data_IF_429257110121
#
_entry.id   IF_429257110121
#
_cell.length_a   1.000
_cell.length_b   1.000
_cell.length_c   1.000
_cell.angle_alpha   90.00
_cell.angle_beta   90.00
_cell.angle_gamma   90.00
#
_symmetry.space_group_name_H-M   'P 1'
#
loop_
_entity.id
_entity.type
_entity.pdbx_description
1 polymer ?
#
# COMPACT_ATOMS: atom_id res chain seq x y z
N UNK A 1 19.37 -34.76 24.55
CA UNK A 1 19.12 -33.44 23.26
C UNK A 1 19.94 -32.51 23.93
N UNK A 2 21.02 -31.88 23.30
CA UNK A 2 21.94 -30.86 23.50
C UNK A 2 21.46 -29.52 23.46
N UNK A 3 22.05 -28.10 24.15
CA UNK A 3 21.06 -27.26 23.98
C UNK A 3 21.72 -26.03 22.87
N UNK A 4 22.73 -26.79 21.98
CA UNK A 4 23.02 -26.47 20.74
C UNK A 4 21.52 -26.80 19.75
N UNK A 5 21.52 -28.09 19.94
CA UNK A 5 19.54 -28.45 19.29
C UNK A 5 18.89 -27.46 19.12
N UNK A 6 18.28 -26.92 20.40
CA UNK A 6 17.50 -26.52 20.93
C UNK A 6 17.61 -25.32 20.40
N UNK A 7 18.66 -24.33 19.87
CA UNK A 7 18.51 -22.62 19.34
C UNK A 7 18.45 -22.87 17.94
N UNK A 8 19.46 -24.29 17.39
CA UNK A 8 18.91 -24.40 15.92
C UNK A 8 17.16 -24.25 15.51
N UNK A 9 16.68 -25.22 16.54
CA UNK A 9 15.18 -25.27 16.16
C UNK A 9 14.19 -23.97 16.11
N UNK A 10 14.60 -23.10 17.27
CA UNK A 10 14.63 -21.74 17.36
C UNK A 10 14.80 -20.91 16.21
N UNK A 11 15.44 -21.09 16.02
CA UNK A 11 16.22 -20.27 14.54
C UNK A 11 15.44 -20.85 13.04
N UNK A 12 15.14 -22.16 13.14
CA UNK A 12 14.23 -22.30 11.63
C UNK A 12 12.88 -21.71 11.91
N UNK A 13 12.52 -22.13 13.35
CA UNK A 13 10.94 -21.33 13.40
C UNK A 13 10.85 -20.20 13.25
N UNK A 14 11.85 -19.02 13.30
CA UNK A 14 11.55 -18.14 13.60
C UNK A 14 11.72 -17.32 12.21
N UNK A 15 13.01 -18.30 11.26
CA UNK A 15 12.83 -18.17 9.72
C UNK A 15 11.14 -18.61 8.74
N UNK A 16 10.81 -19.76 9.29
CA UNK A 16 9.49 -20.17 8.72
C UNK A 16 8.50 -19.27 9.56
N UNK A 17 8.18 -18.51 10.46
CA UNK A 17 7.61 -17.48 10.53
C UNK A 17 7.70 -16.04 9.68
N UNK A 18 9.01 -15.86 9.64
CA UNK A 18 8.89 -14.67 8.80
C UNK A 18 8.71 -15.09 7.67
N UNK A 19 8.77 -16.19 6.82
CA UNK A 19 8.46 -16.19 5.38
C UNK A 19 6.79 -16.22 5.55
N UNK A 20 5.81 -16.79 6.43
CA UNK A 20 5.22 -16.91 6.52
C UNK A 20 4.01 -15.11 6.85
N UNK A 21 5.07 -14.82 7.62
CA UNK A 21 4.47 -12.92 7.80
C UNK A 21 4.60 -12.13 6.02
N UNK A 22 5.70 -12.59 5.61
CA UNK A 22 6.10 -12.23 4.00
C UNK A 22 4.51 -12.71 3.02
N UNK A 23 4.63 -13.93 3.26
CA UNK A 23 3.73 -14.50 2.27
C UNK A 23 2.20 -13.99 2.57
N UNK A 24 1.59 -13.74 4.13
CA UNK A 24 0.18 -13.23 4.15
C UNK A 24 -0.05 -11.36 3.98
N UNK A 25 1.25 -11.30 4.11
CA UNK A 25 1.30 -9.75 3.45
C UNK A 25 1.50 -8.97 1.82
N UNK A 26 1.01 -9.72 1.23
CA UNK A 26 0.68 -9.03 -0.40
C UNK A 26 1.74 -8.17 -0.66
N UNK A 27 2.24 -8.14 -1.58
CA UNK A 27 4.04 -7.38 -1.34
C UNK A 27 3.35 -6.00 -1.21
N UNK A 28 3.13 -5.43 -0.19
CA UNK A 28 3.46 -3.71 0.17
C UNK A 28 4.47 -3.30 -0.79
N UNK A 29 4.42 -3.02 -1.62
CA UNK A 29 5.09 -1.95 -2.59
C UNK A 29 5.50 -0.58 -1.54
N UNK A 30 6.41 -0.58 -0.96
CA UNK A 30 7.39 0.44 -0.29
C UNK A 30 7.06 1.70 -1.36
N UNK A 31 6.19 1.99 -0.01
CA UNK A 31 5.50 3.65 -0.47
C UNK A 31 6.91 4.44 -1.05
N UNK A 32 7.12 5.30 -2.25
CA UNK A 32 8.42 5.95 -1.98
C UNK A 32 7.99 7.09 -1.10
N UNK A 33 8.34 6.86 0.04
CA UNK A 33 8.42 8.16 1.17
C UNK A 33 9.31 9.20 0.49
N UNK A 34 8.89 10.20 -0.58
CA UNK A 34 9.38 11.47 -0.60
C UNK A 34 9.41 12.48 0.19
N UNK A 35 10.32 12.69 1.51
CA UNK A 35 10.68 13.46 2.14
C UNK A 35 10.80 15.08 1.55
N UNK A 36 10.27 16.27 2.22
CA UNK A 36 9.65 17.91 1.57
C UNK A 36 11.30 17.87 2.41
N UNK A 37 11.95 19.56 1.74
CA UNK A 37 12.54 19.91 2.15
C UNK A 37 13.08 20.03 3.95
N UNK A 38 11.99 19.86 4.93
CA UNK A 38 11.82 20.34 5.73
C UNK A 38 11.55 19.02 7.12
N UNK A 39 12.50 17.52 5.84
CA UNK A 39 12.31 16.31 6.57
C UNK A 39 11.02 15.46 6.31
N UNK A 40 10.16 16.18 6.23
CA UNK A 40 8.30 15.60 6.52
C UNK A 40 8.42 14.49 5.34
N UNK A 41 7.54 13.62 5.74
CA UNK A 41 6.97 13.06 4.51
C UNK A 41 5.84 13.39 4.16
N UNK A 42 5.93 14.29 2.62
CA UNK A 42 5.15 14.50 1.70
C UNK A 42 4.62 13.03 0.69
N UNK A 43 3.65 13.15 1.01
CA UNK A 43 2.69 11.82 -0.12
C UNK A 43 2.19 12.80 -1.43
N UNK A 44 2.79 12.06 -2.64
CA UNK A 44 2.88 12.71 -3.95
C UNK A 44 1.57 12.50 -4.93
N UNK A 45 0.71 13.09 -5.52
CA UNK A 45 -0.26 12.05 -6.22
C UNK A 45 0.60 11.69 -7.96
N UNK A 46 -0.07 10.60 -7.62
CA UNK A 46 0.82 9.61 -9.05
C UNK A 46 0.75 10.50 -10.57
N UNK A 47 -0.44 10.86 -10.38
CA UNK A 47 -0.75 11.74 -12.00
C UNK A 47 0.41 13.07 -12.21
N UNK A 48 -0.15 13.70 -10.81
CA UNK A 48 0.30 15.20 -11.31
C UNK A 48 1.71 15.51 -10.42
N UNK A 49 2.41 14.89 -9.82
CA UNK A 49 3.57 14.88 -8.93
C UNK A 49 3.20 15.94 -8.15
N UNK A 50 1.69 16.50 -7.78
CA UNK A 50 1.75 17.91 -6.52
C UNK A 50 1.47 17.32 -4.99
N UNK A 51 2.07 17.64 -4.13
CA UNK A 51 1.61 16.74 -3.06
C UNK A 51 0.42 16.90 -2.71
N UNK A 52 -0.21 15.35 -2.28
CA UNK A 52 -1.47 15.34 -1.82
C UNK A 52 -1.97 16.14 -0.56
N UNK A 53 -2.47 17.40 -0.25
CA UNK A 53 -2.38 18.35 0.30
C UNK A 53 -4.37 18.42 0.47
N UNK A 54 -5.05 17.84 -0.57
CA UNK A 54 -6.19 18.51 -1.14
C UNK A 54 -6.86 15.89 -0.76
N UNK A 55 -7.97 16.12 -0.74
CA UNK A 55 -9.18 15.28 -0.79
C UNK A 55 -8.23 14.20 -1.76
N UNK A 56 -7.92 13.13 -1.11
CA UNK A 56 -7.09 12.32 -1.68
C UNK A 56 -7.50 10.97 -1.55
N UNK A 57 -6.80 9.30 -2.88
CA UNK A 57 -7.13 8.41 -2.33
C UNK A 57 -6.04 7.68 -2.29
N UNK A 58 -5.93 6.17 -1.72
CA UNK A 58 -4.30 5.32 -2.04
C UNK A 58 -4.96 4.06 -2.61
N UNK A 59 -4.36 3.97 -3.50
CA UNK A 59 -4.27 2.48 -4.54
C UNK A 59 -4.27 1.36 -2.91
N UNK A 60 -5.45 0.09 -2.63
CA UNK A 60 -4.79 -0.54 -1.91
C UNK A 60 -4.15 -1.81 -2.82
N UNK A 61 -3.90 -2.02 -3.64
CA UNK A 61 -2.98 -2.68 -4.73
C UNK A 61 -1.65 -2.39 -4.78
N UNK A 62 -1.16 -0.96 -4.99
CA UNK A 62 -0.12 -0.53 -5.59
C UNK A 62 0.70 0.95 -4.58
N UNK A 63 -0.63 1.25 -3.54
CA UNK A 63 0.27 1.58 -2.30
C UNK A 63 0.56 3.09 -3.31
N UNK A 64 0.16 3.59 -4.68
CA UNK A 64 0.36 4.92 -4.78
C UNK A 64 -0.79 5.98 -4.51
N UNK A 65 -1.15 6.68 -4.01
CA UNK A 65 -1.76 8.51 -3.60
C UNK A 65 -2.15 8.86 -5.26
N UNK A 66 -3.48 9.44 -5.08
CA UNK A 66 -4.31 10.38 -6.20
C UNK A 66 -5.19 11.18 -5.97
N UNK A 67 -5.34 12.13 -6.51
CA UNK A 67 -6.26 12.86 -5.91
C UNK A 67 -7.28 12.39 -6.76
N UNK A 68 -8.54 13.52 -6.19
CA UNK A 68 -9.71 12.23 -6.94
C UNK A 68 -9.79 13.64 -8.04
N UNK A 69 -9.98 14.82 -8.29
CA UNK A 69 -9.51 15.34 -9.37
C UNK A 69 -8.70 14.87 -10.31
N UNK A 70 -7.52 14.38 -9.77
CA UNK A 70 -6.62 13.46 -11.15
C UNK A 70 -7.00 12.29 -11.65
N UNK A 71 -7.84 11.81 -10.99
CA UNK A 71 -8.87 10.21 -11.48
C UNK A 71 -9.98 10.65 -11.86
N UNK A 72 -10.86 11.87 -11.75
CA UNK A 72 -11.93 12.70 -12.06
C UNK A 72 -13.05 11.68 -11.47
N UNK A 73 -13.27 11.00 -10.45
CA UNK A 73 -13.86 10.97 -9.43
C UNK A 73 -15.33 11.73 -9.66
N UNK A 74 -16.20 11.07 -9.62
CA UNK A 74 -17.88 12.02 -9.21
C UNK A 74 -17.91 12.05 -8.10
N UNK A 75 -18.92 12.95 -7.69
CA UNK A 75 -19.08 13.12 -6.17
C UNK A 75 -19.56 11.92 -5.81
N UNK A 76 -20.19 10.93 -6.33
CA UNK A 76 -20.74 10.12 -5.82
C UNK A 76 -19.69 8.43 -5.53
N UNK A 77 -18.94 8.66 -6.03
CA UNK A 77 -17.88 7.87 -6.00
C UNK A 77 -16.63 8.11 -5.04
N UNK A 78 -16.89 9.55 -4.94
CA UNK A 78 -16.06 10.49 -3.21
C UNK A 78 -16.67 10.07 -2.33
N UNK A 79 -17.75 10.33 -2.30
CA UNK A 79 -18.72 9.83 -1.18
C UNK A 79 -18.82 8.84 -0.65
N UNK A 80 -18.97 7.70 -1.64
CA UNK A 80 -18.51 5.95 -1.47
C UNK A 80 -17.43 5.82 -0.50
N UNK A 81 -16.32 6.44 -1.06
CA UNK A 81 -14.57 6.28 -0.76
C UNK A 81 -14.41 7.10 0.53
N UNK A 82 -15.28 7.87 1.14
CA UNK A 82 -15.74 8.56 2.16
C UNK A 82 -16.70 8.19 3.25
N UNK A 83 -17.70 7.35 3.04
CA UNK A 83 -18.71 7.10 3.50
C UNK A 83 -18.14 5.27 4.25
N UNK A 84 -17.61 4.74 3.33
CA UNK A 84 -17.38 2.98 3.95
C UNK A 84 -16.00 3.14 4.08
N UNK A 85 -15.99 2.65 5.45
CA UNK A 85 -14.48 2.65 5.84
C UNK A 85 -13.78 0.96 5.55
N UNK A 86 -14.51 0.43 4.41
CA UNK A 86 -13.80 -1.04 3.64
C UNK A 86 -14.08 -0.78 2.21
N UNK A 87 -14.23 0.07 1.42
CA UNK A 87 -14.00 -0.16 0.14
C UNK A 87 -12.77 0.44 -0.30
N UNK A 88 -11.92 -0.77 -0.55
CA UNK A 88 -10.83 -0.53 -1.13
C UNK A 88 -10.35 -0.32 -2.73
N UNK A 89 -9.98 1.38 -2.43
CA UNK A 89 -9.99 1.68 -3.66
C UNK A 89 -8.54 1.34 -4.54
N UNK A 90 -9.23 0.65 -6.03
CA UNK A 90 -8.30 -0.13 -6.75
C UNK A 90 -8.21 1.12 -7.82
N UNK A 91 -6.76 1.42 -8.43
CA UNK A 91 -6.55 2.02 -9.51
C UNK A 91 -6.47 1.69 -10.78
N UNK A 92 -7.02 2.21 -12.05
CA UNK A 92 -6.92 2.38 -13.03
C UNK A 92 -5.94 0.94 -14.29
N UNK A 93 -4.88 1.59 -13.45
CA UNK A 93 -3.68 0.83 -13.79
C UNK A 93 -3.55 -0.97 -12.93
N UNK A 94 -4.13 -0.72 -12.02
CA UNK A 94 -4.29 -2.39 -11.08
C UNK A 94 -5.65 -3.26 -11.50
N UNK A 95 -6.62 -2.21 -12.17
CA UNK A 95 -7.65 -2.54 -12.58
C UNK A 95 -7.45 -3.13 -13.90
N UNK A 96 -6.86 -3.19 -14.71
CA UNK A 96 -6.53 -2.83 -15.92
C UNK A 96 -5.47 -4.00 -16.05
N UNK A 97 -4.59 -4.74 -15.00
CA UNK A 97 -3.68 -5.59 -15.18
C UNK A 97 -4.35 -6.69 -14.24
N UNK A 98 -5.19 -6.68 -13.23
CA UNK A 98 -6.34 -7.76 -13.02
C UNK A 98 -7.29 -8.40 -14.07
N UNK A 99 -7.78 -7.77 -14.61
CA UNK A 99 -8.13 -8.65 -16.12
C UNK A 99 -7.73 -8.98 -17.25
N UNK A 100 -6.11 -9.14 -17.39
CA UNK A 100 -5.13 -9.96 -18.28
C UNK A 100 -4.94 -11.21 -17.77
N UNK A 101 -5.53 -11.58 -16.44
CA UNK A 101 -5.13 -12.93 -15.79
C UNK A 101 -6.75 -13.88 -15.86
#
# INVERSE_FOLDING_TARGET
MSNGDKNKTITKLNEIMKSKLEQALPGRSVQQKYTDKDGRASIKCFKCKKKCRTRSTVCSTCQHWIHYNCKRLSTKEIESLEQEELEDYTCRICEEVNLKL
#
